data_IF_268451506508
#
_entry.id   IF_268451506508
#
_cell.length_a   1.000
_cell.length_b   1.000
_cell.length_c   1.000
_cell.angle_alpha   90.00
_cell.angle_beta   90.00
_cell.angle_gamma   90.00
#
_symmetry.space_group_name_H-M   'P 1'
#
loop_
_entity.id
_entity.type
_entity.pdbx_description
1 polymer ?
#
# COMPACT_ATOMS: atom_id res chain seq x y z
N UNK A 1 -22.09 -16.76 -3.11
CA UNK A 1 -21.80 -15.81 -2.27
C UNK A 1 -21.83 -14.12 -3.62
N UNK A 2 -22.59 -13.26 -3.33
CA UNK A 2 -23.17 -12.38 -4.38
C UNK A 2 -22.67 -11.40 -4.55
N UNK A 3 -22.40 -11.10 -6.00
CA UNK A 3 -21.09 -10.10 -6.65
C UNK A 3 -21.56 -8.79 -5.77
N UNK A 4 -22.49 -8.84 -5.00
CA UNK A 4 -22.54 -7.31 -5.07
C UNK A 4 -21.67 -5.94 -3.92
N UNK A 5 -21.04 -6.92 -3.53
CA UNK A 5 -20.00 -6.05 -2.38
C UNK A 5 -18.80 -6.08 -3.52
N UNK A 6 -18.16 -6.28 -4.82
CA UNK A 6 -17.46 -5.89 -5.49
C UNK A 6 -17.56 -4.59 -6.31
N UNK A 7 -18.99 -4.27 -7.01
CA UNK A 7 -19.53 -3.31 -7.37
C UNK A 7 -19.19 -1.76 -6.61
N UNK A 8 -19.63 -2.45 -5.33
CA UNK A 8 -19.41 -1.52 -3.76
C UNK A 8 -17.77 -0.84 -3.69
N UNK A 9 -17.05 -1.53 -3.88
CA UNK A 9 -15.80 -1.17 -4.35
C UNK A 9 -14.71 -0.66 -5.53
N UNK A 10 -15.54 -0.72 -6.89
CA UNK A 10 -15.12 -0.09 -7.77
C UNK A 10 -15.80 1.30 -8.28
N UNK A 11 -17.20 1.37 -7.37
CA UNK A 11 -17.41 3.06 -7.20
C UNK A 11 -16.82 3.91 -6.16
N UNK A 12 -15.85 3.05 -5.61
CA UNK A 12 -15.26 4.18 -4.83
C UNK A 12 -13.93 4.93 -4.87
N UNK A 13 -13.71 4.59 -6.72
CA UNK A 13 -12.94 5.45 -6.97
C UNK A 13 -13.52 7.38 -7.17
N UNK A 14 -15.02 7.56 -6.98
CA UNK A 14 -15.48 8.71 -7.20
C UNK A 14 -15.59 9.24 -6.30
N UNK A 15 -15.50 9.15 -5.30
CA UNK A 15 -16.09 9.44 -3.83
C UNK A 15 -14.76 10.16 -2.86
N UNK A 16 -14.32 11.48 -2.53
CA UNK A 16 -13.67 11.72 -2.21
C UNK A 16 -13.66 11.40 -0.73
N UNK A 17 -13.34 11.16 -0.33
CA UNK A 17 -13.18 10.74 1.34
C UNK A 17 -12.01 11.23 1.63
N UNK A 18 -12.20 11.79 2.86
CA UNK A 18 -11.48 12.97 3.35
C UNK A 18 -9.54 12.69 3.96
N UNK A 19 -9.19 13.15 3.24
CA UNK A 19 -7.11 12.78 3.71
C UNK A 19 -6.78 12.10 5.13
N UNK A 20 -7.66 12.37 6.44
CA UNK A 20 -6.98 12.02 7.33
C UNK A 20 -7.87 10.43 7.56
N UNK A 21 -8.96 10.23 7.22
CA UNK A 21 -9.40 9.27 7.52
C UNK A 21 -9.01 7.77 6.74
N UNK A 22 -8.66 8.02 5.65
CA UNK A 22 -8.09 6.56 5.10
C UNK A 22 -6.71 6.20 5.81
N UNK A 23 -6.21 6.74 6.28
CA UNK A 23 -4.90 6.83 7.18
C UNK A 23 -5.23 5.74 8.31
N UNK A 24 -6.05 6.29 8.89
CA UNK A 24 -6.71 5.44 9.88
C UNK A 24 -7.43 4.26 9.87
N UNK A 25 -7.64 3.90 8.74
CA UNK A 25 -8.26 2.31 8.05
C UNK A 25 -6.83 1.21 7.55
N UNK A 26 -5.82 2.07 7.64
CA UNK A 26 -4.66 1.37 7.10
C UNK A 26 -4.17 0.40 8.18
N UNK A 27 -5.00 -1.03 7.95
CA UNK A 27 -4.61 -1.88 9.13
C UNK A 27 -3.43 -3.15 8.14
N UNK A 28 -2.59 -4.18 8.69
CA UNK A 28 -1.93 -5.17 8.49
C UNK A 28 -2.50 -5.81 6.98
N UNK A 29 -4.06 -6.50 7.47
CA UNK A 29 -5.02 -6.91 6.18
C UNK A 29 -5.07 -5.45 5.18
N UNK A 30 -5.15 -4.80 5.44
CA UNK A 30 -5.54 -3.92 3.94
C UNK A 30 -3.80 -3.14 3.62
N UNK A 31 -2.84 -3.35 4.43
CA UNK A 31 -1.56 -3.01 3.60
C UNK A 31 -1.34 -4.41 2.86
N UNK A 32 -1.97 -5.95 3.23
CA UNK A 32 -1.73 -6.69 2.67
C UNK A 32 -2.16 -7.10 1.20
N UNK A 33 -3.89 -6.33 1.01
CA UNK A 33 -4.76 -6.82 -0.15
C UNK A 33 -3.96 -5.38 -1.03
N UNK A 34 -3.64 -3.64 -0.33
CA UNK A 34 -2.92 -3.04 -1.20
C UNK A 34 -1.80 -3.23 -2.02
N UNK A 35 -0.68 -4.01 -1.22
CA UNK A 35 0.39 -4.33 -1.95
C UNK A 35 0.23 -5.58 -2.86
N UNK A 36 -0.71 -6.03 -2.98
CA UNK A 36 -1.46 -7.45 -3.92
C UNK A 36 -1.94 -6.79 -4.88
N UNK A 37 -2.73 -5.52 -4.86
CA UNK A 37 -3.58 -4.90 -6.45
C UNK A 37 -2.28 -3.75 -6.59
N UNK A 38 -1.87 -3.30 -6.44
CA UNK A 38 -0.88 -2.38 -6.73
C UNK A 38 0.59 -2.20 -6.37
N UNK A 39 1.13 -3.48 -5.50
CA UNK A 39 2.38 -3.21 -5.56
C UNK A 39 3.60 -4.14 -6.48
N UNK A 40 4.68 -3.45 -6.59
CA UNK A 40 5.72 -4.28 -7.56
C UNK A 40 7.26 -3.98 -6.69
N UNK A 41 7.39 -5.23 -7.18
CA UNK A 41 9.20 -6.01 -7.16
C UNK A 41 9.75 -4.99 -7.50
N UNK A 42 10.86 -4.81 -6.51
CA UNK A 42 12.14 -4.16 -7.25
C UNK A 42 13.39 -4.80 -6.52
N UNK A 43 14.63 -4.47 -7.40
CA UNK A 43 15.65 -5.76 -6.74
C UNK A 43 15.74 -5.76 -5.63
N UNK A 44 15.70 -4.89 -4.44
CA UNK A 44 16.23 -4.54 -3.00
C UNK A 44 15.19 -4.11 -1.97
N UNK A 45 13.72 -3.81 -2.67
CA UNK A 45 12.65 -3.61 -1.92
C UNK A 45 11.45 -3.59 -2.69
N UNK A 46 10.74 -2.71 -2.05
CA UNK A 46 8.89 -2.67 -2.74
C UNK A 46 8.46 -1.55 -3.12
N UNK A 47 7.71 -1.39 -4.26
CA UNK A 47 7.28 -0.55 -4.69
C UNK A 47 5.84 -0.43 -4.54
N UNK A 48 5.27 0.49 -4.10
CA UNK A 48 3.49 0.58 -3.73
C UNK A 48 3.35 2.05 -5.18
N UNK A 49 2.43 1.61 -5.53
CA UNK A 49 1.92 2.13 -6.89
C UNK A 49 1.24 3.57 -6.76
N UNK A 50 1.40 3.98 -5.77
CA UNK A 50 0.44 5.62 -5.63
C UNK A 50 0.87 7.00 -6.31
N UNK A 51 0.29 7.01 -7.94
CA UNK A 51 0.58 7.89 -8.82
C UNK A 51 -0.34 8.61 -8.84
N UNK A 52 -1.62 8.44 -8.17
CA UNK A 52 -2.72 9.36 -8.03
C UNK A 52 -2.31 10.19 -7.36
N UNK A 53 -1.37 10.12 -5.54
CA UNK A 53 -1.57 10.60 -4.51
C UNK A 53 -0.48 12.10 -5.32
N UNK A 54 -0.81 13.28 -4.37
CA UNK A 54 -0.21 14.46 -3.92
C UNK A 54 1.05 13.80 -3.03
N UNK A 55 2.11 14.70 -3.11
CA UNK A 55 3.24 14.77 -2.69
C UNK A 55 3.27 15.20 -0.97
N UNK A 56 1.82 15.63 -0.55
CA UNK A 56 1.71 15.73 0.48
C UNK A 56 1.07 14.33 1.29
N UNK A 57 0.35 13.80 0.37
CA UNK A 57 -0.30 12.72 0.56
C UNK A 57 0.49 11.42 1.05
N UNK A 58 1.57 11.20 0.28
CA UNK A 58 2.46 10.37 0.15
C UNK A 58 3.34 10.77 1.33
N UNK A 59 3.77 11.79 2.65
CA UNK A 59 4.53 12.26 3.39
C UNK A 59 3.42 12.19 4.41
N UNK A 60 2.19 11.88 4.28
CA UNK A 60 1.30 11.49 5.01
C UNK A 60 1.13 9.79 5.43
N UNK A 61 1.63 9.03 4.20
CA UNK A 61 1.37 8.01 4.22
C UNK A 61 2.51 7.00 4.78
N UNK A 62 3.91 7.56 4.60
CA UNK A 62 4.74 7.92 5.14
C UNK A 62 4.96 7.59 6.29
N UNK A 63 4.66 8.50 7.33
CA UNK A 63 4.30 8.57 8.56
C UNK A 63 3.46 7.50 9.35
N UNK A 64 2.22 7.23 8.45
CA UNK A 64 1.38 6.49 8.77
C UNK A 64 1.95 4.73 8.84
N UNK A 65 2.91 4.78 7.99
CA UNK A 65 3.57 3.29 7.70
C UNK A 65 4.57 3.31 8.84
N UNK A 66 5.47 4.33 9.04
CA UNK A 66 6.37 4.45 10.24
C UNK A 66 5.74 3.92 11.37
N UNK A 67 4.58 4.80 12.00
CA UNK A 67 4.21 4.87 13.11
C UNK A 67 3.32 4.05 13.26
N UNK A 68 2.33 3.29 12.38
CA UNK A 68 1.98 2.12 12.55
C UNK A 68 2.62 0.44 13.00
N UNK A 69 3.55 0.61 11.92
CA UNK A 69 4.31 -0.94 11.19
C UNK A 69 5.87 -0.70 11.27
N UNK A 70 6.39 0.23 11.81
CA UNK A 70 7.78 1.24 11.69
C UNK A 70 8.09 0.62 10.49
N UNK A 71 7.47 0.99 8.94
CA UNK A 71 8.09 0.40 8.04
C UNK A 71 8.74 1.61 7.90
N UNK A 72 10.10 1.47 7.35
CA UNK A 72 10.32 2.87 6.50
C UNK A 72 10.33 2.99 5.08
N UNK A 73 9.81 4.60 4.39
CA UNK A 73 10.04 4.43 3.08
C UNK A 73 10.59 5.39 2.45
N UNK A 74 10.75 5.74 1.46
CA UNK A 74 11.45 7.04 0.40
C UNK A 74 10.18 6.60 -0.61
N UNK A 75 10.26 8.40 -1.00
CA UNK A 75 9.26 8.78 -2.08
C UNK A 75 10.31 9.34 -3.08
N UNK A 76 9.77 8.08 -4.00
CA UNK A 76 10.82 8.40 -5.52
C UNK A 76 9.56 9.10 -6.78
N UNK A 77 10.48 9.87 -7.69
CA UNK A 77 9.85 10.61 -8.84
C UNK A 77 9.76 10.04 -9.80
N UNK A 78 8.74 9.45 -10.39
CA UNK A 78 8.67 8.92 -11.58
C UNK A 78 7.78 9.58 -12.73
N UNK A 79 8.60 10.71 -13.41
CA UNK A 79 8.28 11.53 -14.19
C UNK A 79 7.57 12.65 -13.36
N UNK A 80 5.97 12.94 -13.60
CA UNK A 80 5.43 14.05 -13.38
C UNK A 80 4.82 13.86 -11.52
N UNK A 81 4.58 12.39 -11.27
CA UNK A 81 4.06 11.34 -10.31
C UNK A 81 5.05 11.54 -9.14
N UNK A 82 4.72 10.36 -8.14
CA UNK A 82 5.23 10.13 -7.39
C UNK A 82 4.94 8.26 -7.01
N UNK A 83 5.97 7.39 -6.46
CA UNK A 83 5.88 6.66 -5.78
C UNK A 83 6.13 6.62 -4.58
N UNK A 84 5.83 5.00 -3.88
CA UNK A 84 6.11 4.90 -2.35
C UNK A 84 7.18 3.79 -2.67
N UNK A 85 8.32 3.56 -2.36
CA UNK A 85 9.05 2.61 -1.82
C UNK A 85 9.65 2.54 -0.38
N UNK A 86 9.51 0.75 -0.67
CA UNK A 86 9.70 0.77 0.91
C UNK A 86 10.89 -0.01 1.08
N UNK A 87 12.15 0.36 1.96
CA UNK A 87 13.53 0.05 2.14
C UNK A 87 13.63 -1.14 2.32
N UNK A 88 14.65 -1.86 1.64
CA UNK A 88 15.25 -2.92 2.25
C UNK A 88 15.19 -3.81 3.28
N UNK A 89 15.72 -2.30 4.09
CA UNK A 89 15.98 -2.90 5.73
C UNK A 89 14.50 -2.85 6.58
N UNK A 90 13.36 -2.56 5.89
CA UNK A 90 11.83 -2.77 6.10
C UNK A 90 11.12 -3.60 5.64
N UNK A 91 11.68 -4.44 4.74
CA UNK A 91 11.13 -5.71 3.85
C UNK A 91 10.94 -7.08 4.38
N UNK A 92 11.71 -7.33 5.72
CA UNK A 92 11.47 -8.20 6.46
C UNK A 92 10.26 -8.16 7.73
N UNK A 93 9.89 -6.89 7.52
CA UNK A 93 9.06 -6.36 9.06
C UNK A 93 7.90 -6.35 7.55
N UNK A 94 8.21 -5.46 6.42
CA UNK A 94 6.68 -6.14 5.67
C UNK A 94 6.26 -7.05 4.94
N UNK A 95 7.21 -8.12 5.06
CA UNK A 95 6.33 -9.16 4.96
C UNK A 95 6.19 -10.12 5.86
N UNK A 96 6.75 -9.88 7.61
CA UNK A 96 5.92 -10.56 8.56
C UNK A 96 4.56 -10.00 8.55
N UNK A 97 4.07 -8.84 8.10
CA UNK A 97 3.00 -7.81 8.40
C UNK A 97 2.22 -9.08 7.11
N UNK A 98 2.53 -8.75 6.19
CA UNK A 98 1.66 -9.19 4.58
C UNK A 98 1.43 -10.41 4.65
N UNK A 99 2.48 -11.61 4.43
CA UNK A 99 2.48 -12.63 4.30
C UNK A 99 1.78 -13.68 5.01
N UNK A 100 0.70 -13.13 6.38
CA UNK A 100 -0.08 -14.01 6.86
C UNK A 100 -1.42 -13.91 6.41
N UNK A 101 -2.10 -12.91 5.44
CA UNK A 101 -3.08 -12.46 4.65
C UNK A 101 -2.85 -12.77 3.27
N UNK A 102 -1.84 -13.35 3.16
CA UNK A 102 -1.67 -14.22 1.00
C UNK A 102 -2.22 -15.46 1.01
N UNK A 103 -3.07 -15.69 0.61
CA UNK A 103 -3.79 -16.85 0.63
C UNK A 103 -2.61 -17.74 -0.88
N UNK A 104 -2.19 -18.52 0.07
CA UNK A 104 -1.03 -19.82 -0.82
C UNK A 104 -1.00 -19.93 -2.08
N UNK A 105 -1.97 -19.46 -2.67
CA UNK A 105 -1.25 -19.55 -4.32
C UNK A 105 -1.23 -17.79 -4.78
N UNK A 106 -0.83 -17.13 -4.32
CA UNK A 106 -0.25 -15.47 -4.12
C UNK A 106 1.06 -15.57 -3.84
N UNK A 107 1.22 -16.73 -3.26
CA UNK A 107 2.79 -16.32 -2.51
C UNK A 107 4.00 -16.67 -3.50
N UNK A 108 3.76 -16.57 -5.05
CA UNK A 108 4.67 -16.76 -5.80
C UNK A 108 5.69 -15.52 -6.21
N UNK A 109 4.73 -14.33 -5.79
CA UNK A 109 4.83 -12.36 -6.53
C UNK A 109 5.51 -11.93 -4.94
N UNK A 110 6.47 -12.54 -4.32
CA UNK A 110 6.95 -11.90 -3.24
C UNK A 110 8.63 -11.55 -2.64
#
# INVERSE_FOLDING_TARGET
MSYSYLYKFCSWRTKSYTRRSRIEWLSPRALAFWSMDDGSLSESGFYLNTLSYTLDEHVLLQKALQVKFNIETNIHKHGTKYKLYIKAKSMNQFRSIVLPYFAAHRLIFI
#
